data_IF_212652639850
#
_entry.id   IF_212652639850
#
_cell.length_a   1.000
_cell.length_b   1.000
_cell.length_c   1.000
_cell.angle_alpha   90.00
_cell.angle_beta   90.00
_cell.angle_gamma   90.00
#
_symmetry.space_group_name_H-M   'P 1'
#
loop_
_entity.id
_entity.type
_entity.pdbx_description
1 polymer ?
#
# COMPACT_ATOMS: atom_id res chain seq x y z
N UNK A 1 22.57 5.69 -17.77
CA UNK A 1 23.33 5.55 -16.50
C UNK A 1 24.39 6.68 -16.51
N UNK A 2 25.37 6.50 -15.09
CA UNK A 2 25.67 7.65 -14.41
C UNK A 2 27.03 7.27 -14.99
N UNK A 3 28.04 8.53 -15.22
CA UNK A 3 29.47 8.32 -15.43
C UNK A 3 30.14 8.11 -14.35
N UNK A 4 29.42 8.27 -12.72
CA UNK A 4 29.96 8.14 -11.68
C UNK A 4 29.12 8.26 -10.93
N UNK A 5 29.05 7.06 -10.10
CA UNK A 5 28.67 7.01 -8.61
C UNK A 5 28.47 8.47 -8.41
N UNK A 6 26.78 9.19 -7.68
CA UNK A 6 26.26 10.07 -7.42
C UNK A 6 26.81 10.51 -6.07
N UNK A 7 26.92 9.42 -4.99
CA UNK A 7 27.03 9.64 -3.68
C UNK A 7 27.80 8.33 -2.63
N UNK A 8 28.51 8.29 -1.64
CA UNK A 8 28.68 6.94 -1.14
C UNK A 8 27.51 6.38 -0.21
N UNK A 9 26.46 7.68 0.01
CA UNK A 9 24.88 6.87 1.33
C UNK A 9 23.81 7.61 0.03
N UNK A 10 22.69 6.65 0.53
CA UNK A 10 21.39 7.02 -0.27
C UNK A 10 20.84 8.50 -0.05
N UNK A 11 20.96 9.15 1.58
CA UNK A 11 20.83 10.36 1.71
C UNK A 11 21.17 11.40 0.58
N UNK A 12 22.70 11.04 0.63
CA UNK A 12 23.68 12.29 -0.45
C UNK A 12 23.50 11.97 -1.47
N UNK A 13 22.87 11.15 -1.99
CA UNK A 13 22.83 11.22 -3.87
C UNK A 13 21.03 11.65 -3.90
N UNK A 14 20.40 11.47 -2.80
CA UNK A 14 18.94 12.55 -2.47
C UNK A 14 19.39 13.72 -3.15
N UNK A 15 20.16 14.16 -2.06
CA UNK A 15 20.58 15.72 -1.91
C UNK A 15 21.61 15.95 -3.32
N UNK A 16 22.06 15.34 -3.82
CA UNK A 16 22.69 15.84 -5.06
C UNK A 16 21.77 16.00 -6.04
N UNK A 17 20.67 14.97 -6.12
CA UNK A 17 19.71 14.89 -7.17
C UNK A 17 18.60 16.19 -7.06
N UNK A 18 18.66 16.95 -5.64
CA UNK A 18 17.98 18.12 -5.20
C UNK A 18 18.90 19.05 -6.09
N UNK A 19 19.98 19.01 -5.74
CA UNK A 19 21.19 20.02 -6.13
C UNK A 19 20.78 20.29 -7.69
N UNK A 20 20.48 19.62 -8.23
CA UNK A 20 20.47 19.12 -9.74
C UNK A 20 18.79 19.46 -10.62
N UNK A 21 17.93 19.98 -9.09
CA UNK A 21 16.95 20.42 -9.35
C UNK A 21 15.57 19.00 -9.78
N UNK A 22 16.26 18.30 -9.46
CA UNK A 22 15.13 16.89 -9.22
C UNK A 22 14.19 17.17 -7.92
N UNK A 23 12.79 17.13 -7.91
CA UNK A 23 12.17 17.02 -6.93
C UNK A 23 12.31 15.80 -5.84
N UNK A 24 12.61 15.92 -4.79
CA UNK A 24 12.96 14.98 -3.79
C UNK A 24 12.28 15.10 -2.63
N UNK A 25 11.56 13.87 -2.02
CA UNK A 25 10.94 14.06 -0.81
C UNK A 25 11.40 15.03 0.08
N UNK A 26 10.81 16.34 0.93
CA UNK A 26 11.63 16.71 1.65
C UNK A 26 11.16 16.17 2.83
N UNK A 27 10.33 15.23 3.56
CA UNK A 27 9.88 14.30 4.47
C UNK A 27 11.17 13.29 4.81
N UNK A 28 12.24 12.99 3.40
CA UNK A 28 12.73 12.09 4.38
C UNK A 28 13.87 12.52 4.74
N UNK A 29 13.68 11.53 5.51
CA UNK A 29 14.97 11.78 6.57
C UNK A 29 16.27 10.57 7.23
N UNK A 30 16.97 10.68 8.01
CA UNK A 30 17.94 9.74 8.76
C UNK A 30 18.02 9.66 9.68
N UNK A 31 17.52 8.63 9.94
CA UNK A 31 17.41 7.78 12.06
C UNK A 31 18.27 6.73 11.50
N UNK A 32 18.95 7.17 13.08
CA UNK A 32 19.38 6.31 14.29
C UNK A 32 18.95 5.20 14.43
N UNK A 33 18.77 4.13 13.78
CA UNK A 33 17.76 2.90 14.65
C UNK A 33 16.16 2.98 14.35
N UNK A 34 16.18 1.37 15.10
CA UNK A 34 14.43 1.50 15.19
C UNK A 34 13.83 2.44 15.42
N UNK A 35 13.92 2.82 16.69
CA UNK A 35 13.26 3.94 17.90
C UNK A 35 13.25 5.28 17.01
N UNK A 36 13.81 5.84 16.01
CA UNK A 36 14.11 7.06 15.51
C UNK A 36 12.67 6.78 13.96
N UNK A 37 13.16 5.66 13.37
CA UNK A 37 12.17 5.29 12.66
C UNK A 37 10.62 5.11 12.62
N UNK A 38 10.06 4.51 14.29
CA UNK A 38 9.03 4.74 14.41
C UNK A 38 9.03 5.82 14.91
N UNK A 39 9.48 6.40 15.73
CA UNK A 39 9.58 7.93 15.68
C UNK A 39 8.53 8.79 14.85
N UNK A 40 9.76 8.90 13.42
CA UNK A 40 9.41 9.53 12.04
C UNK A 40 7.82 8.25 11.35
N UNK A 41 7.85 7.47 11.57
CA UNK A 41 6.78 6.81 10.82
C UNK A 41 5.33 7.59 11.57
N UNK A 42 5.42 7.74 12.85
CA UNK A 42 3.49 8.22 13.49
C UNK A 42 3.74 9.30 13.54
N UNK A 43 4.87 9.84 12.96
CA UNK A 43 5.13 11.62 12.97
C UNK A 43 4.18 11.65 11.65
N UNK A 44 4.94 10.92 10.08
CA UNK A 44 3.81 10.67 9.19
C UNK A 44 3.08 10.43 9.11
N UNK A 45 2.46 9.10 9.62
CA UNK A 45 0.69 8.62 9.85
C UNK A 45 -0.08 9.90 10.43
N UNK A 46 0.46 10.62 11.59
CA UNK A 46 -0.40 11.97 12.10
C UNK A 46 -0.68 12.81 10.88
N UNK A 47 0.37 13.10 10.44
CA UNK A 47 0.32 14.25 9.48
C UNK A 47 -0.07 13.54 7.78
N UNK A 48 -0.80 12.63 7.93
CA UNK A 48 -0.83 12.50 6.79
C UNK A 48 -2.25 12.26 5.76
N UNK A 49 -3.47 13.31 7.01
CA UNK A 49 -4.64 14.08 6.28
C UNK A 49 -4.16 15.53 5.47
N UNK A 50 -2.60 16.17 6.26
CA UNK A 50 -2.48 17.38 5.74
C UNK A 50 -1.24 17.53 4.33
N UNK A 51 -0.81 16.17 4.18
CA UNK A 51 0.49 16.10 3.48
C UNK A 51 -0.20 16.97 1.46
N UNK A 52 -1.20 16.63 1.29
CA UNK A 52 -1.97 17.37 0.26
C UNK A 52 -1.52 16.13 -1.09
N UNK A 53 -0.78 14.92 -0.79
CA UNK A 53 -1.23 13.44 -1.51
C UNK A 53 -1.24 12.51 -0.82
N UNK A 54 -1.69 11.77 -1.60
CA UNK A 54 -2.20 10.15 -0.47
C UNK A 54 -1.04 9.30 -0.27
N UNK A 55 -0.65 8.87 0.87
CA UNK A 55 0.19 7.60 1.19
C UNK A 55 -0.26 6.58 1.58
N UNK A 56 0.53 5.19 1.54
CA UNK A 56 0.15 4.19 2.40
C UNK A 56 0.78 3.65 3.25
N UNK A 57 2.03 4.33 3.30
CA UNK A 57 3.06 3.87 4.15
C UNK A 57 3.95 4.70 4.05
N UNK A 58 5.86 3.88 4.53
CA UNK A 58 7.06 4.43 4.37
C UNK A 58 7.95 3.45 3.81
N UNK A 59 8.58 3.66 3.36
CA UNK A 59 10.11 3.00 2.67
C UNK A 59 11.21 2.98 3.40
N UNK A 60 11.70 2.17 4.22
CA UNK A 60 13.26 2.18 4.54
C UNK A 60 14.05 1.62 4.16
N UNK A 61 14.97 2.24 3.83
CA UNK A 61 16.48 1.83 3.28
C UNK A 61 17.54 1.91 3.77
N UNK A 62 18.86 1.00 3.44
CA UNK A 62 20.03 1.04 4.47
C UNK A 62 20.57 2.66 3.77
N UNK A 63 21.45 3.44 4.26
CA UNK A 63 21.73 4.47 4.11
C UNK A 63 23.04 4.13 3.05
N UNK A 64 23.82 3.10 3.65
CA UNK A 64 25.24 2.72 2.81
C UNK A 64 25.41 2.29 1.90
N UNK A 65 25.44 3.21 0.57
CA UNK A 65 25.17 1.85 -0.72
C UNK A 65 25.80 1.06 -1.19
N UNK A 66 27.02 0.97 -0.40
CA UNK A 66 28.20 -0.16 -0.17
C UNK A 66 27.24 -1.67 0.62
N UNK A 67 26.94 -1.48 1.56
CA UNK A 67 26.06 -2.47 2.28
C UNK A 67 24.66 -2.28 1.46
N UNK A 68 23.73 -1.83 1.00
CA UNK A 68 22.50 -2.22 -0.05
C UNK A 68 23.80 -3.10 -1.37
N UNK A 69 24.44 -2.78 -1.84
CA UNK A 69 25.17 -3.93 -2.86
C UNK A 69 25.38 -4.73 -2.46
N UNK A 70 26.32 -5.50 -1.05
CA UNK A 70 26.13 -6.46 -0.09
C UNK A 70 24.70 -6.95 -0.01
N UNK A 71 23.99 -6.61 0.55
CA UNK A 71 22.79 -6.65 0.75
C UNK A 71 21.79 -7.70 -0.86
N UNK A 72 21.93 -6.89 -2.06
CA UNK A 72 21.73 -7.46 -2.92
C UNK A 72 20.55 -6.99 -3.13
N UNK A 73 19.68 -7.91 -4.19
CA UNK A 73 18.35 -8.24 -4.52
C UNK A 73 17.70 -9.68 -4.17
N UNK A 74 16.14 -9.92 -4.28
CA UNK A 74 15.30 -11.15 -4.41
C UNK A 74 15.02 -11.05 -5.67
N UNK A 75 14.40 -11.81 -6.11
CA UNK A 75 13.81 -12.14 -7.32
C UNK A 75 13.23 -10.75 -8.51
N UNK A 76 12.67 -9.93 -7.27
CA UNK A 76 11.46 -8.96 -7.54
C UNK A 76 11.73 -7.88 -6.73
N UNK A 77 12.54 -8.13 -5.58
CA UNK A 77 12.53 -7.02 -4.30
C UNK A 77 14.33 -6.88 -4.04
N UNK A 78 14.69 -5.68 -3.71
CA UNK A 78 15.87 -5.42 -2.82
C UNK A 78 15.64 -5.90 -1.45
N UNK A 79 17.62 -6.54 -1.00
CA UNK A 79 16.69 -6.74 0.45
C UNK A 79 17.32 -5.55 1.42
N UNK A 80 18.00 -4.35 1.24
CA UNK A 80 17.97 -3.04 1.88
C UNK A 80 16.94 -2.26 2.15
N UNK A 81 15.53 -3.03 1.21
CA UNK A 81 14.88 -1.81 1.41
C UNK A 81 13.50 -2.70 2.18
N UNK A 82 12.83 -2.16 3.06
CA UNK A 82 10.99 -2.36 3.30
C UNK A 82 10.37 -1.49 3.53
N UNK A 83 9.14 -1.79 2.95
CA UNK A 83 7.89 -1.05 2.85
C UNK A 83 7.42 -1.00 4.72
N UNK A 84 7.05 -0.16 5.31
CA UNK A 84 6.22 0.13 6.58
C UNK A 84 4.78 0.44 6.47
N UNK A 85 3.97 -0.30 5.84
CA UNK A 85 2.37 0.51 5.50
C UNK A 85 1.62 0.84 6.71
N UNK A 86 1.34 2.22 6.53
CA UNK A 86 -0.25 2.43 7.64
C UNK A 86 -1.15 1.46 7.65
N UNK A 87 -1.83 1.69 8.54
CA UNK A 87 -2.67 0.38 9.36
C UNK A 87 -3.89 0.42 8.34
N UNK A 88 -4.67 -0.21 7.39
CA UNK A 88 -5.84 -0.23 7.03
C UNK A 88 -6.60 0.11 7.77
N UNK A 89 -7.67 1.62 6.60
CA UNK A 89 -8.34 2.13 6.79
C UNK A 89 -9.68 1.50 7.16
N UNK A 90 -10.59 1.00 8.01
CA UNK A 90 -11.89 0.45 8.15
C UNK A 90 -13.17 1.27 8.12
N UNK A 91 -14.22 0.56 7.34
CA UNK A 91 -15.66 0.80 7.44
C UNK A 91 -16.06 0.03 7.33
N UNK A 92 -17.54 0.00 8.14
CA UNK A 92 -18.94 -0.80 8.04
C UNK A 92 -19.92 -0.40 6.63
N UNK A 93 -20.59 -0.68 5.75
CA UNK A 93 -21.46 -0.73 5.28
C UNK A 93 -22.39 -1.75 5.04
N UNK A 94 -22.94 -1.43 4.02
CA UNK A 94 -24.23 -2.25 3.39
C UNK A 94 -23.99 -2.68 1.77
N UNK A 95 -24.16 -4.39 1.98
CA UNK A 95 -23.98 -4.41 0.01
C UNK A 95 -24.97 -4.32 -0.65
N UNK A 96 -25.37 -3.74 -1.55
CA UNK A 96 -26.52 -3.77 -2.24
C UNK A 96 -26.44 -4.53 -3.25
N UNK A 97 -25.54 -4.38 -4.11
CA UNK A 97 -25.39 -5.17 -5.03
C UNK A 97 -23.91 -6.32 -5.37
N UNK A 98 -24.27 -6.70 -6.45
CA UNK A 98 -22.97 -7.90 -6.90
C UNK A 98 -22.76 -7.75 -8.03
N UNK A 99 -21.58 -6.75 -8.63
CA UNK A 99 -21.78 -6.91 -10.78
C UNK A 99 -20.74 -8.14 -10.94
N UNK A 100 -20.89 -7.92 -12.17
CA UNK A 100 -19.68 -9.26 -12.99
C UNK A 100 -19.23 -8.21 -13.99
N UNK A 101 -18.01 -7.82 -13.53
CA UNK A 101 -16.95 -6.87 -14.88
C UNK A 101 -16.46 -7.62 -15.93
N UNK A 102 -16.69 -7.77 -16.83
CA UNK A 102 -15.09 -8.59 -18.23
C UNK A 102 -14.35 -7.44 -18.15
N UNK A 103 -12.83 -8.20 -17.73
CA UNK A 103 -12.10 -7.32 -18.02
C UNK A 103 -11.01 -7.59 -19.64
N UNK A 104 -10.42 -7.03 -19.88
CA UNK A 104 -9.77 -6.85 -21.45
C UNK A 104 -9.16 -8.43 -21.94
N UNK A 105 -8.67 -9.36 -20.96
CA UNK A 105 -8.35 -10.89 -21.04
C UNK A 105 -9.72 -11.90 -21.28
N UNK A 106 -11.06 -11.07 -20.89
CA UNK A 106 -12.39 -12.34 -20.83
C UNK A 106 -12.65 -12.56 -19.02
N UNK A 107 -11.56 -11.89 -18.32
CA UNK A 107 -11.62 -12.84 -16.57
C UNK A 107 -12.90 -11.95 -16.34
N UNK A 108 -13.50 -12.84 -15.44
CA UNK A 108 -14.78 -12.53 -14.83
C UNK A 108 -14.60 -11.85 -13.40
N UNK A 109 -14.28 -10.14 -12.97
CA UNK A 109 -14.33 -9.95 -11.62
C UNK A 109 -15.47 -9.38 -11.01
N UNK A 110 -15.68 -10.06 -10.36
CA UNK A 110 -17.03 -9.61 -9.38
C UNK A 110 -16.70 -8.10 -8.48
N UNK A 111 -17.67 -7.43 -8.26
CA UNK A 111 -17.65 -6.17 -7.77
C UNK A 111 -18.98 -5.92 -6.85
N UNK A 112 -18.16 -5.63 -5.51
CA UNK A 112 -19.19 -4.98 -4.72
C UNK A 112 -19.74 -3.70 -4.77
N UNK A 113 -21.24 -3.38 -5.18
CA UNK A 113 -21.82 -2.39 -4.67
C UNK A 113 -21.99 -1.93 -3.48
N UNK A 114 -21.81 -0.90 -3.25
CA UNK A 114 -21.97 -0.82 -1.30
C UNK A 114 -22.89 0.74 -0.79
N UNK A 115 -23.89 0.64 -0.08
CA UNK A 115 -24.22 1.99 0.40
C UNK A 115 -22.90 2.62 0.42
N UNK A 116 -23.16 4.03 0.05
CA UNK A 116 -21.84 4.76 0.08
C UNK A 116 -21.30 5.16 1.65
N UNK A 117 -20.24 4.82 2.00
CA UNK A 117 -19.24 5.08 3.37
C UNK A 117 -18.22 5.88 3.31
N UNK A 118 -17.18 6.65 3.65
CA UNK A 118 -16.18 7.27 3.64
C UNK A 118 -14.96 6.06 4.15
N UNK A 119 -14.01 6.03 3.50
CA UNK A 119 -12.80 5.68 3.98
C UNK A 119 -11.66 6.21 3.84
N UNK A 120 -10.43 6.06 4.42
CA UNK A 120 -9.19 6.84 4.37
C UNK A 120 -9.88 8.08 3.86
N UNK A 121 -10.58 8.86 3.96
CA UNK A 121 -11.20 10.42 3.18
C UNK A 121 -11.76 10.78 1.95
N UNK A 122 -11.94 9.22 1.40
CA UNK A 122 -12.80 9.21 0.39
C UNK A 122 -13.87 8.10 0.18
N UNK A 123 -15.35 8.64 -0.21
CA UNK A 123 -16.25 7.85 -0.36
C UNK A 123 -16.40 6.59 -1.63
N UNK A 124 -16.24 5.46 -0.83
CA UNK A 124 -16.22 4.48 -1.26
C UNK A 124 -17.60 4.25 -2.14
N UNK A 125 -18.01 3.64 -2.87
CA UNK A 125 -19.19 2.71 -3.30
C UNK A 125 -19.07 1.51 -4.02
N UNK A 126 -18.48 1.05 -4.60
CA UNK A 126 -17.58 -0.12 -5.29
C UNK A 126 -16.66 -0.54 -4.76
N UNK A 127 -16.22 -2.30 -4.12
CA UNK A 127 -15.29 -2.85 -3.80
C UNK A 127 -14.63 -4.40 -4.56
N UNK A 128 -13.77 -4.27 -4.67
CA UNK A 128 -13.25 -5.83 -5.63
C UNK A 128 -13.73 -6.88 -4.60
N UNK A 129 -14.57 -8.03 -5.32
CA UNK A 129 -14.71 -9.26 -4.38
C UNK A 129 -13.47 -10.59 -4.68
N UNK A 130 -12.68 -9.94 -5.57
CA UNK A 130 -11.37 -10.85 -6.39
C UNK A 130 -12.21 -11.64 -6.85
N UNK A 131 -12.79 -12.91 -6.86
CA UNK A 131 -13.06 -14.00 -7.21
C UNK A 131 -14.08 -14.62 -6.85
N UNK A 132 -14.86 -15.85 -7.10
CA UNK A 132 -16.20 -16.67 -6.32
C UNK A 132 -15.81 -17.14 -4.92
N UNK A 133 -14.32 -18.01 -5.19
CA UNK A 133 -13.97 -18.30 -4.00
C UNK A 133 -13.83 -17.84 -2.95
N UNK A 134 -13.61 -16.38 -3.15
CA UNK A 134 -13.38 -15.27 -1.83
C UNK A 134 -15.21 -15.02 -1.71
N UNK A 135 -16.15 -14.73 -2.40
CA UNK A 135 -17.42 -14.66 -2.31
C UNK A 135 -17.95 -15.94 -1.24
N UNK A 136 -18.07 -17.15 -1.91
CA UNK A 136 -17.91 -18.55 -1.39
C UNK A 136 -17.34 -18.62 -0.14
N UNK A 137 -16.66 -17.59 0.39
CA UNK A 137 -16.01 -17.93 1.80
C UNK A 137 -14.85 -18.97 1.80
N UNK A 138 -14.01 -19.07 0.76
CA UNK A 138 -12.54 -19.51 0.38
C UNK A 138 -11.37 -18.97 0.40
N UNK A 139 -10.09 -18.71 0.65
CA UNK A 139 -9.02 -18.47 -0.14
C UNK A 139 -8.70 -18.98 -1.57
N UNK A 140 -7.96 -18.57 -2.41
CA UNK A 140 -7.06 -19.21 -3.24
C UNK A 140 -6.30 -21.02 -3.15
N UNK A 141 -6.49 -20.99 -2.10
CA UNK A 141 -5.75 -22.85 -1.81
C UNK A 141 -7.08 -23.53 -1.16
N UNK A 142 -8.51 -23.31 -1.44
CA UNK A 142 -9.50 -23.53 -0.88
C UNK A 142 -9.67 -23.69 0.66
N UNK A 143 -9.16 -23.04 1.55
CA UNK A 143 -9.42 -23.18 2.50
C UNK A 143 -10.43 -22.11 3.04
N UNK A 144 -11.15 -22.40 4.25
CA UNK A 144 -11.87 -21.10 4.89
C UNK A 144 -11.34 -19.94 5.36
N UNK A 145 -12.24 -18.89 4.90
CA UNK A 145 -12.07 -17.56 5.53
C UNK A 145 -13.60 -17.27 5.67
N UNK A 146 -12.93 -16.30 6.68
CA UNK A 146 -14.59 -15.84 7.11
C UNK A 146 -15.67 -17.29 7.92
N UNK A 147 -14.79 -18.10 8.27
CA UNK A 147 -15.05 -19.31 8.77
C UNK A 147 -16.08 -20.20 7.89
N UNK A 148 -15.59 -19.86 6.63
CA UNK A 148 -16.70 -20.03 5.19
C UNK A 148 -17.85 -19.92 5.22
N UNK A 149 -18.19 -18.42 5.94
CA UNK A 149 -19.31 -17.69 5.53
C UNK A 149 -18.84 -17.38 3.98
N UNK A 150 -20.03 -17.15 3.02
CA UNK A 150 -20.86 -16.91 2.20
C UNK A 150 -20.75 -15.02 2.13
N UNK A 151 -20.52 -14.31 1.01
CA UNK A 151 -21.05 -12.96 1.12
C UNK A 151 -22.22 -13.08 0.23
N UNK A 152 -23.11 -12.23 0.49
CA UNK A 152 -24.68 -11.71 0.09
C UNK A 152 -24.81 -10.71 0.09
N UNK A 153 -26.01 -10.09 -1.21
CA UNK A 153 -26.48 -9.08 -1.06
C UNK A 153 -27.58 -9.13 -0.17
N UNK A 154 -27.04 -7.27 0.83
CA UNK A 154 -27.89 -7.59 2.16
C UNK A 154 -26.85 -7.17 3.32
N UNK A 155 -25.90 -7.88 3.18
CA UNK A 155 -25.09 -8.51 4.10
C UNK A 155 -24.21 -6.81 4.65
N UNK A 156 -24.17 -6.83 6.12
CA UNK A 156 -22.92 -6.04 6.44
C UNK A 156 -21.66 -6.26 6.45
N UNK A 157 -20.96 -4.99 5.91
CA UNK A 157 -19.45 -5.92 5.07
C UNK A 157 -19.14 -4.50 5.44
N UNK A 158 -17.44 -5.37 5.97
CA UNK A 158 -16.35 -4.38 6.57
C UNK A 158 -15.45 -4.14 5.08
N UNK A 159 -15.26 -2.79 5.00
CA UNK A 159 -14.16 -2.40 3.61
C UNK A 159 -13.04 -1.41 4.03
N UNK A 160 -12.01 -2.52 3.18
CA UNK A 160 -10.84 -1.69 3.70
C UNK A 160 -9.96 -1.10 2.58
N UNK A 161 -9.51 -0.02 2.90
CA UNK A 161 -8.56 0.62 1.41
C UNK A 161 -7.28 0.00 2.16
N UNK A 162 -6.35 -0.31 1.20
CA UNK A 162 -4.93 -1.04 1.18
C UNK A 162 -4.39 0.12 0.07
N UNK A 163 -3.90 0.90 -0.02
CA UNK A 163 -3.56 2.04 -0.59
C UNK A 163 -4.52 2.25 -1.95
N UNK A 164 -4.08 2.54 -2.73
CA UNK A 164 -5.08 2.43 -3.83
C UNK A 164 -6.41 1.50 -4.37
N UNK A 165 -6.62 0.99 -3.83
CA UNK A 165 -6.80 -0.72 -3.66
C UNK A 165 -8.40 -1.03 -2.74
N UNK A 166 -9.26 -1.38 -3.18
CA UNK A 166 -10.66 -1.05 -2.61
C UNK A 166 -11.48 -2.50 -2.52
#
# INVERSE_FOLDING_TARGET
>A
ELSAPLAETQMGALERLAAFGFPTNPRTALCDGPRALLAHYREIEQARATLGYDIDGMVYKVNDLRLQERLGFRATTPRWAIAHKFPAELAWTRLEAIDIQVGRTGALSPVARLAPVTVGGVVVRNATLHNEDYIAGRNSDGQPIREGRDIRVGDWVQVYRAGDVI
#
